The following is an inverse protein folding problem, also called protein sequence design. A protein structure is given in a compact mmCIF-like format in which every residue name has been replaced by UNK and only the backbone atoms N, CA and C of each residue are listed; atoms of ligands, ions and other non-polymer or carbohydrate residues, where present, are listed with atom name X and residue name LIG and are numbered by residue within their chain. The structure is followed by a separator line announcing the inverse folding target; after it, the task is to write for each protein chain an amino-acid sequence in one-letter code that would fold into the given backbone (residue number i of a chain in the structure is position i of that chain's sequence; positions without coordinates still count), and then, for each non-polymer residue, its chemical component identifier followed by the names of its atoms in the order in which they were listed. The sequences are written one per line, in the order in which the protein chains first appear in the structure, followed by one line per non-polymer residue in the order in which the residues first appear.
data_IF_355283407351
#
_entry.id   IF_355283407351
#
_cell.length_a   1.000
_cell.length_b   1.000
_cell.length_c   1.000
_cell.angle_alpha   90.00
_cell.angle_beta   90.00
_cell.angle_gamma   90.00
#
_symmetry.space_group_name_H-M   'P 1'
#
loop_
_entity.id
_entity.type
_entity.pdbx_description
1 polymer ?
#
# COMPACT_ATOMS: atom_id res chain seq x y z
N UNK A 1 50.09 36.27 38.67
CA UNK A 1 49.39 36.04 37.60
C UNK A 1 49.78 35.13 37.19
N UNK A 2 50.67 34.53 36.41
CA UNK A 2 50.73 32.81 35.94
C UNK A 2 49.83 31.83 36.68
N UNK A 3 49.84 31.65 38.03
CA UNK A 3 49.60 30.74 38.38
C UNK A 3 47.72 30.50 38.10
N UNK A 4 47.27 32.12 38.49
CA UNK A 4 45.92 32.59 38.33
C UNK A 4 45.51 31.93 36.20
N UNK A 5 46.10 32.79 35.41
CA UNK A 5 46.04 32.21 34.83
C UNK A 5 46.05 30.60 34.21
N UNK A 6 47.13 29.91 34.93
CA UNK A 6 46.58 28.32 34.56
C UNK A 6 45.55 27.90 35.48
N UNK A 7 45.43 28.41 36.45
CA UNK A 7 43.71 28.22 37.02
C UNK A 7 42.50 28.42 36.26
N UNK A 8 42.65 29.42 35.40
CA UNK A 8 41.13 29.61 34.75
C UNK A 8 41.27 28.89 33.29
N UNK A 9 42.86 28.48 32.89
CA UNK A 9 43.17 27.65 32.15
C UNK A 9 42.63 26.28 32.14
N UNK A 10 42.54 25.67 33.62
CA UNK A 10 42.05 23.93 33.84
C UNK A 10 40.74 24.21 34.47
N UNK A 11 40.22 25.55 34.90
CA UNK A 11 38.65 25.69 35.39
C UNK A 11 37.89 25.50 33.67
N UNK A 12 38.74 26.31 32.65
CA UNK A 12 37.55 25.94 31.22
C UNK A 12 37.75 24.83 30.80
N UNK A 13 39.14 24.25 30.97
CA UNK A 13 39.04 23.11 30.34
C UNK A 13 38.04 21.51 30.80
N UNK A 14 37.88 21.64 32.31
CA UNK A 14 36.92 21.65 32.73
C UNK A 14 35.89 21.67 32.51
N UNK A 15 35.46 22.82 32.58
CA UNK A 15 34.22 23.00 31.92
C UNK A 15 33.54 22.77 30.38
N UNK A 16 34.80 22.79 29.98
CA UNK A 16 34.34 22.59 28.11
C UNK A 16 34.04 20.70 28.15
N UNK A 17 35.06 20.45 28.88
CA UNK A 17 34.99 18.68 28.81
C UNK A 17 33.68 18.54 29.58
N UNK A 18 33.03 19.02 30.43
CA UNK A 18 31.74 18.70 31.33
C UNK A 18 30.32 19.09 30.50
N UNK A 19 30.87 19.57 29.28
CA UNK A 19 29.56 20.63 28.72
C UNK A 19 29.44 19.44 27.43
N UNK A 20 30.61 18.46 26.92
CA UNK A 20 31.01 17.77 25.90
C UNK A 20 30.38 16.46 26.62
N UNK A 21 30.81 15.97 27.72
CA UNK A 21 30.12 15.24 27.88
C UNK A 21 28.76 14.72 28.30
N UNK A 22 27.90 15.87 28.93
CA UNK A 22 26.59 16.33 29.07
C UNK A 22 25.74 16.38 27.60
N UNK A 23 26.49 16.63 26.61
CA UNK A 23 26.14 16.67 25.74
C UNK A 23 26.00 15.15 24.48
N UNK A 24 27.10 14.88 24.88
CA UNK A 24 27.18 13.29 24.43
C UNK A 24 26.45 12.65 25.05
N UNK A 25 25.45 13.28 26.50
CA UNK A 25 25.25 12.05 27.24
C UNK A 25 23.62 12.01 26.66
N UNK A 26 23.25 13.53 26.25
CA UNK A 26 22.09 13.22 25.76
C UNK A 26 21.45 13.15 24.89
N UNK A 27 22.81 13.17 23.60
CA UNK A 27 22.68 12.60 22.36
C UNK A 27 22.09 10.87 22.30
N UNK A 28 23.09 10.22 23.22
CA UNK A 28 23.19 9.35 23.39
C UNK A 28 21.40 8.61 24.19
N UNK A 29 21.35 9.53 25.05
CA UNK A 29 20.00 9.17 25.95
C UNK A 29 18.78 9.24 24.73
N UNK A 30 19.05 10.11 24.14
CA UNK A 30 18.05 10.80 22.92
C UNK A 30 17.71 9.65 21.95
N UNK A 31 18.86 9.13 21.03
CA UNK A 31 19.11 8.08 20.10
C UNK A 31 18.58 6.73 20.48
N UNK A 32 18.93 6.20 22.34
CA UNK A 32 18.21 5.19 22.75
C UNK A 32 16.60 5.58 22.86
N UNK A 33 15.77 6.93 23.04
CA UNK A 33 14.67 7.10 23.16
C UNK A 33 14.27 6.71 21.93
N UNK A 34 14.55 7.52 20.75
CA UNK A 34 14.22 6.95 19.12
C UNK A 34 14.50 5.69 18.65
N UNK A 35 15.04 4.67 19.48
CA UNK A 35 15.36 3.13 18.88
C UNK A 35 14.22 2.53 19.54
N UNK A 36 14.03 3.32 21.25
CA UNK A 36 12.89 2.16 21.55
C UNK A 36 11.40 2.38 21.04
N UNK A 37 11.32 3.94 20.78
CA UNK A 37 9.82 3.79 20.33
C UNK A 37 9.70 3.34 18.68
N UNK A 38 10.58 3.27 17.92
CA UNK A 38 10.61 2.56 16.54
C UNK A 38 10.51 1.52 16.86
N UNK A 39 10.80 0.50 18.00
CA UNK A 39 10.78 -0.87 18.14
C UNK A 39 9.33 -1.20 18.88
N UNK A 40 8.94 -0.36 19.74
CA UNK A 40 7.73 -0.80 20.55
C UNK A 40 6.48 -0.71 19.77
N UNK A 41 6.27 0.51 18.67
CA UNK A 41 5.42 0.44 18.30
C UNK A 41 5.35 -0.29 16.72
N UNK A 42 3.76 -0.99 16.60
CA UNK A 42 3.63 -2.06 15.54
C UNK A 42 3.30 -0.98 14.45
N UNK A 43 2.50 -0.13 14.45
CA UNK A 43 2.44 0.93 13.27
C UNK A 43 3.57 1.58 13.03
N UNK A 44 4.23 1.08 11.91
CA UNK A 44 5.17 1.99 11.41
C UNK A 44 4.84 3.77 11.27
N UNK A 45 3.70 4.01 10.86
CA UNK A 45 3.49 5.36 10.71
C UNK A 45 3.71 6.32 11.40
N UNK A 46 3.10 5.33 12.58
CA UNK A 46 3.09 6.05 14.33
C UNK A 46 4.43 6.27 14.98
N UNK A 47 4.99 5.38 14.60
CA UNK A 47 6.46 5.30 14.98
C UNK A 47 7.00 6.25 14.81
N UNK A 48 7.24 6.68 13.10
CA UNK A 48 8.26 7.46 12.64
C UNK A 48 7.45 8.89 12.81
N UNK A 49 6.17 9.12 12.80
CA UNK A 49 5.41 10.35 13.38
C UNK A 49 6.04 10.64 15.11
N UNK A 50 6.32 9.85 16.18
CA UNK A 50 6.50 9.78 17.37
C UNK A 50 8.11 10.35 17.65
N UNK A 51 9.03 9.43 16.32
CA UNK A 51 9.87 10.12 16.43
C UNK A 51 10.75 11.25 15.88
N UNK A 52 9.90 11.52 14.56
CA UNK A 52 9.95 13.14 14.28
C UNK A 52 9.83 14.09 15.42
N UNK A 53 8.75 13.48 16.46
CA UNK A 53 8.88 14.96 17.78
C UNK A 53 9.82 15.24 18.40
N UNK A 54 10.18 13.41 18.85
CA UNK A 54 11.55 13.73 19.52
C UNK A 54 12.87 14.03 18.84
N UNK A 55 13.16 14.23 17.69
CA UNK A 55 13.96 14.92 17.00
C UNK A 55 13.67 16.26 17.03
N UNK A 56 12.44 16.92 16.95
CA UNK A 56 12.00 18.31 16.69
C UNK A 56 12.21 19.04 17.93
N UNK A 57 12.08 18.22 18.83
CA UNK A 57 12.17 18.43 20.45
C UNK A 57 14.01 18.69 21.13
N UNK A 58 14.83 17.51 19.92
CA UNK A 58 16.14 17.52 20.48
C UNK A 58 16.83 18.75 19.91
N UNK A 59 16.54 19.45 18.98
CA UNK A 59 16.93 20.45 17.87
C UNK A 59 16.12 21.68 18.33
N UNK A 60 14.94 22.00 19.02
CA UNK A 60 14.61 23.08 19.27
C UNK A 60 13.86 23.18 17.84
N UNK A 61 13.45 22.76 17.11
CA UNK A 61 13.32 23.26 15.42
C UNK A 61 12.00 23.46 15.38
N UNK A 62 11.22 24.54 14.49
CA UNK A 62 9.95 24.50 14.29
C UNK A 62 8.89 23.33 13.13
N UNK A 63 10.14 22.40 12.75
CA UNK A 63 9.57 21.74 11.83
C UNK A 63 10.66 20.60 11.63
N UNK A 64 10.01 18.95 11.76
CA UNK A 64 10.94 17.98 11.67
C UNK A 64 10.12 17.04 10.41
N UNK A 65 10.88 16.44 9.15
CA UNK A 65 10.13 15.91 7.86
C UNK A 65 10.89 14.77 7.44
N UNK A 66 10.14 13.91 6.84
CA UNK A 66 10.44 13.17 5.67
C UNK A 66 10.22 13.60 4.17
N UNK A 67 10.90 13.59 3.72
CA UNK A 67 10.75 13.90 1.62
C UNK A 67 11.28 12.44 1.17
N UNK A 68 10.54 12.06 0.80
CA UNK A 68 10.01 10.70 -0.18
C UNK A 68 10.58 11.03 -2.06
N UNK A 69 11.83 10.89 -2.84
CA UNK A 69 11.63 10.54 -3.90
C UNK A 69 10.81 10.06 -4.88
N UNK A 70 9.81 9.96 -5.73
CA UNK A 70 9.74 9.29 -6.57
C UNK A 70 10.05 9.12 -8.30
N UNK A 71 11.25 8.69 -8.47
CA UNK A 71 11.97 8.71 -9.68
C UNK A 71 10.79 8.62 -11.34
N UNK A 72 9.90 7.78 -10.59
CA UNK A 72 8.89 7.23 -12.19
C UNK A 72 8.49 8.86 -12.40
N UNK A 73 7.55 9.30 -11.53
CA UNK A 73 6.67 10.53 -11.36
C UNK A 73 7.49 12.07 -11.44
N UNK A 74 8.79 11.83 -11.00
CA UNK A 74 9.86 12.97 -10.70
C UNK A 74 9.42 14.12 -10.45
N UNK A 75 8.98 13.24 -8.98
CA UNK A 75 8.24 14.48 -8.19
C UNK A 75 9.30 13.54 -6.72
N UNK A 76 9.05 14.84 -5.19
CA UNK A 76 10.02 14.74 -4.40
C UNK A 76 8.22 14.69 -3.14
N UNK A 77 7.62 14.05 -2.76
CA UNK A 77 6.42 14.36 -1.31
C UNK A 77 6.71 14.48 -0.29
N UNK A 78 6.54 15.04 0.42
CA UNK A 78 6.27 15.07 2.11
C UNK A 78 5.41 14.13 2.70
N UNK A 79 6.24 12.85 2.96
CA UNK A 79 6.00 11.67 3.60
C UNK A 79 5.17 11.99 5.31
N UNK A 80 5.79 12.25 6.12
CA UNK A 80 5.94 12.42 7.47
C UNK A 80 6.48 14.01 7.46
N UNK A 81 5.57 14.55 9.40
CA UNK A 81 5.97 15.74 9.19
C UNK A 81 5.15 16.01 10.71
N UNK A 82 6.07 16.39 11.55
CA UNK A 82 5.68 17.09 12.74
C UNK A 82 5.81 18.53 13.05
N UNK A 83 5.00 19.10 13.18
CA UNK A 83 5.27 20.94 13.69
C UNK A 83 5.37 20.83 14.77
N UNK A 84 5.90 21.64 15.53
CA UNK A 84 5.87 22.42 16.88
C UNK A 84 4.51 23.42 16.72
N UNK A 85 4.48 23.34 18.38
CA UNK A 85 3.33 24.29 19.04
C UNK A 85 3.48 25.44 18.17
N UNK A 86 1.98 26.07 17.33
CA UNK A 86 2.05 26.81 16.71
C UNK A 86 2.43 26.88 15.37
N UNK A 87 2.91 26.40 14.84
CA UNK A 87 3.86 26.01 13.55
C UNK A 87 2.37 25.41 12.63
N UNK A 88 2.38 25.93 11.37
CA UNK A 88 1.94 25.08 10.37
C UNK A 88 2.45 24.29 10.02
N UNK A 89 1.90 22.87 9.60
CA UNK A 89 1.42 21.92 8.71
C UNK A 89 1.62 22.07 7.67
N UNK A 90 2.70 21.48 6.73
CA UNK A 90 3.10 21.85 4.85
C UNK A 90 3.03 20.27 4.39
N UNK A 91 2.78 19.46 4.92
CA UNK A 91 2.44 18.36 4.26
C UNK A 91 1.70 18.14 3.53
N UNK A 92 0.93 19.07 3.31
CA UNK A 92 -0.56 19.09 2.42
C UNK A 92 -0.27 19.60 1.21
N UNK A 93 0.44 21.02 1.52
CA UNK A 93 1.36 21.34 0.23
C UNK A 93 2.28 21.13 -0.38
N UNK A 94 3.20 20.26 0.02
CA UNK A 94 4.39 19.52 -0.42
C UNK A 94 4.11 18.48 -0.94
N UNK A 95 3.11 18.10 -1.25
CA UNK A 95 2.59 16.52 -1.66
C UNK A 95 3.38 16.14 -3.20
N UNK A 96 2.94 17.21 -4.13
CA UNK A 96 4.02 17.09 -5.11
C UNK A 96 4.51 17.90 -5.67
N UNK A 97 5.97 18.14 -5.19
CA UNK A 97 6.72 19.03 -5.75
C UNK A 97 7.64 18.70 -6.41
N UNK A 98 7.76 19.13 -7.57
CA UNK A 98 8.58 18.85 -8.95
C UNK A 98 10.45 18.48 -8.56
N UNK A 99 10.98 17.42 -8.98
CA UNK A 99 12.04 17.48 -8.38
C UNK A 99 13.30 17.73 -8.22
N UNK A 100 13.08 18.70 -9.67
CA UNK A 100 13.91 19.96 -10.12
C UNK A 100 14.46 20.98 -9.25
N UNK A 101 12.95 21.36 -8.09
CA UNK A 101 13.27 22.37 -7.04
C UNK A 101 14.22 21.90 -6.27
N UNK A 102 14.60 20.65 -5.95
CA UNK A 102 15.41 20.32 -4.94
C UNK A 102 16.71 19.37 -5.53
N UNK A 103 17.27 19.72 -7.12
CA UNK A 103 17.83 18.88 -7.81
C UNK A 103 19.43 19.69 -7.48
N UNK A 104 19.54 20.95 -6.75
CA UNK A 104 20.86 21.42 -6.26
C UNK A 104 21.23 20.60 -4.90
N UNK A 105 20.19 20.13 -3.99
CA UNK A 105 20.17 19.51 -2.80
C UNK A 105 20.95 18.22 -3.00
N UNK A 106 20.25 17.39 -3.99
CA UNK A 106 20.67 15.97 -4.44
C UNK A 106 22.42 16.43 -4.55
N UNK A 107 22.70 16.98 -5.62
CA UNK A 107 23.84 17.77 -5.66
C UNK A 107 24.86 17.67 -4.56
N UNK A 108 24.40 18.66 -3.05
CA UNK A 108 24.86 18.65 -2.26
C UNK A 108 24.94 17.31 -1.19
N UNK A 109 24.32 16.61 -0.95
CA UNK A 109 23.92 15.39 -0.75
C UNK A 109 24.81 14.47 -1.33
N UNK A 110 25.15 14.44 -2.56
CA UNK A 110 26.32 13.46 -3.07
C UNK A 110 27.63 14.35 -2.94
N UNK A 111 27.87 15.56 -2.85
CA UNK A 111 28.97 16.30 -2.60
C UNK A 111 29.58 15.81 -0.98
N UNK A 112 29.06 16.07 0.07
CA UNK A 112 29.06 16.41 1.43
C UNK A 112 28.29 15.57 2.36
N UNK A 113 27.45 14.53 1.58
CA UNK A 113 26.14 13.88 2.55
C UNK A 113 25.12 14.37 3.15
N UNK A 114 25.43 15.69 4.32
CA UNK A 114 24.62 16.40 4.66
C UNK A 114 24.94 17.69 4.98
N UNK A 115 23.92 18.57 5.01
CA UNK A 115 23.97 19.95 4.73
C UNK A 115 22.99 21.08 5.97
N UNK A 116 24.14 21.86 6.33
CA UNK A 116 23.19 22.71 7.25
C UNK A 116 22.98 24.12 6.57
N UNK A 117 21.91 24.50 6.45
CA UNK A 117 22.22 26.47 5.78
C UNK A 117 21.95 27.48 7.37
N UNK A 118 22.65 27.49 7.42
CA UNK A 118 22.49 28.74 8.71
C UNK A 118 21.32 29.97 8.67
N UNK A 119 21.94 30.27 7.13
CA UNK A 119 20.90 32.04 6.99
C UNK A 119 20.77 31.68 5.38
N UNK A 120 19.16 31.58 5.33
CA UNK A 120 18.78 31.06 4.04
C UNK A 120 19.23 32.47 3.26
N UNK A 121 19.33 33.72 3.76
CA UNK A 121 19.01 34.67 2.40
C UNK A 121 20.56 35.19 2.91
N UNK A 122 21.83 34.43 3.09
CA UNK A 122 23.12 34.18 2.62
C UNK A 122 23.52 33.55 1.37
N UNK A 123 22.73 32.46 1.82
CA UNK A 123 23.06 31.36 0.30
C UNK A 123 22.54 32.26 -1.30
N UNK A 124 22.76 32.96 -1.76
CA UNK A 124 21.94 33.41 -2.70
C UNK A 124 22.40 33.30 -3.97
N UNK A 125 22.76 31.21 -4.04
CA UNK A 125 23.15 30.66 -4.98
C UNK A 125 21.97 31.25 -6.00
N UNK A 126 21.88 31.79 -6.70
CA UNK A 126 20.83 31.80 -8.31
C UNK A 126 20.13 30.59 -8.86
N UNK A 127 21.22 29.30 -8.74
CA UNK A 127 20.42 27.98 -9.23
C UNK A 127 19.40 27.61 -8.13
N UNK A 128 19.18 27.59 -7.54
CA UNK A 128 17.98 27.65 -7.02
C UNK A 128 16.58 28.57 -5.81
N UNK A 129 16.64 29.61 -7.04
CA UNK A 129 15.35 30.72 -7.07
C UNK A 129 14.54 29.83 -6.27
N UNK A 130 13.71 28.82 -6.68
CA UNK A 130 12.67 27.99 -6.90
C UNK A 130 12.40 27.29 -5.07
N UNK A 131 13.66 27.10 -5.29
CA UNK A 131 13.90 26.09 -3.33
C UNK A 131 14.00 27.53 -2.54
N UNK A 132 14.92 28.75 -2.66
CA UNK A 132 14.69 29.25 -1.88
C UNK A 132 13.10 30.16 -1.50
N UNK A 133 12.54 30.51 -2.54
CA UNK A 133 10.75 31.18 -2.79
C UNK A 133 10.20 30.21 -2.16
N UNK A 134 10.36 28.63 -2.07
CA UNK A 134 9.37 27.51 -1.26
C UNK A 134 9.33 27.50 0.47
N UNK A 135 11.19 27.40 0.32
CA UNK A 135 11.32 27.77 1.88
C UNK A 135 10.83 28.95 2.77
N UNK A 136 11.22 30.24 1.75
CA UNK A 136 10.17 31.48 2.33
C UNK A 136 9.20 31.52 3.11
N UNK A 137 8.39 31.13 2.02
CA UNK A 137 7.47 31.29 2.10
C UNK A 137 6.69 30.22 3.44
N UNK A 138 7.55 29.40 3.59
CA UNK A 138 7.09 28.17 4.64
C UNK A 138 8.10 28.98 5.86
N UNK A 139 8.59 30.16 5.89
CA UNK A 139 8.75 30.79 7.40
C UNK A 139 10.68 30.23 7.44
N UNK A 140 11.14 29.78 6.91
CA UNK A 140 12.29 28.49 7.03
C UNK A 140 13.27 29.84 7.13
N UNK A 141 14.03 29.45 7.82
CA UNK A 141 15.01 30.70 7.48
C UNK A 141 16.42 29.98 7.83
N UNK A 142 16.58 28.65 8.69
CA UNK A 142 17.69 27.90 9.19
C UNK A 142 17.23 26.76 8.50
N UNK A 143 18.18 25.41 7.93
CA UNK A 143 17.70 24.45 8.21
C UNK A 143 18.72 23.17 8.22
N UNK A 144 18.65 22.00 8.41
CA UNK A 144 19.98 20.49 7.93
C UNK A 144 19.15 19.90 7.33
N UNK A 145 19.38 19.20 6.55
CA UNK A 145 19.24 18.07 5.72
C UNK A 145 20.04 17.09 5.54
N UNK A 146 19.59 15.52 5.52
CA UNK A 146 20.53 14.29 5.48
C UNK A 146 19.77 13.55 5.14
N UNK A 147 20.45 12.63 3.73
CA UNK A 147 19.44 12.03 2.49
C UNK A 147 19.31 10.90 2.91
N UNK A 148 18.25 10.40 2.98
CA UNK A 148 18.12 8.43 2.55
C UNK A 148 18.39 8.16 2.07
N UNK A 149 19.37 6.87 2.34
CA UNK A 149 20.04 6.38 0.98
C UNK A 149 19.75 5.28 1.27
N UNK A 150 19.39 4.48 -0.07
CA UNK A 150 19.28 2.54 -0.39
C UNK A 150 20.05 2.45 -1.25
N UNK A 151 20.54 1.41 -1.06
CA UNK A 151 21.66 0.66 -2.17
C UNK A 151 22.46 1.82 -3.07
N UNK A 152 22.69 2.91 -2.26
CA UNK A 152 24.15 3.59 -2.90
C UNK A 152 23.12 4.72 -3.28
N UNK A 153 21.87 4.94 -3.94
CA UNK A 153 20.70 5.99 -4.00
C UNK A 153 20.25 6.52 -3.23
N UNK A 154 20.10 8.44 -3.57
CA UNK A 154 19.54 8.57 -2.48
C UNK A 154 17.96 8.69 -2.94
N UNK A 155 17.08 8.08 -1.84
CA UNK A 155 15.43 8.20 -1.89
C UNK A 155 15.11 9.14 -1.50
N UNK A 156 15.39 9.95 -0.62
CA UNK A 156 14.76 11.12 -0.10
C UNK A 156 15.65 11.65 0.98
N UNK A 157 14.86 12.34 1.67
CA UNK A 157 15.49 13.09 2.90
C UNK A 157 15.04 13.68 4.04
N UNK A 158 15.63 13.60 5.31
CA UNK A 158 15.14 13.98 6.74
C UNK A 158 15.95 15.51 6.68
N UNK A 159 14.76 16.44 6.74
CA UNK A 159 14.74 18.13 7.27
C UNK A 159 14.39 18.08 8.34
N UNK A 160 14.75 19.54 9.10
CA UNK A 160 14.48 20.26 10.14
C UNK A 160 15.13 21.65 10.44
N UNK A 161 13.98 22.34 10.17
CA UNK A 161 13.97 23.79 10.05
C UNK A 161 13.85 24.50 11.11
N UNK A 162 14.44 25.58 11.39
CA UNK A 162 14.84 26.37 12.31
C UNK A 162 15.36 25.73 13.53
N UNK A 163 16.42 24.62 13.56
CA UNK A 163 17.36 24.53 14.61
C UNK A 163 17.69 25.29 15.74
N UNK A 164 17.24 25.71 16.76
CA UNK A 164 17.68 26.42 18.22
C UNK A 164 18.80 25.89 18.76
N UNK A 165 18.52 24.74 18.93
CA UNK A 165 19.74 23.46 19.43
C UNK A 165 20.41 21.87 18.64
N UNK A 166 21.59 22.07 19.07
CA UNK A 166 22.24 20.95 18.58
C UNK A 166 22.42 21.39 16.81
N UNK A 167 22.43 22.11 16.24
CA UNK A 167 22.34 22.35 14.77
C UNK A 167 23.58 22.14 13.84
N UNK A 168 24.70 21.35 14.57
CA UNK A 168 25.85 20.87 13.84
C UNK A 168 26.06 19.18 14.33
N UNK A 169 24.57 18.98 14.59
CA UNK A 169 24.78 17.29 15.02
C UNK A 169 24.57 16.59 13.57
N UNK A 170 24.76 16.75 13.03
CA UNK A 170 24.88 15.57 11.72
C UNK A 170 25.14 14.04 12.05
N UNK A 171 25.96 13.81 12.99
CA UNK A 171 25.62 12.03 13.52
C UNK A 171 24.34 11.88 14.09
N UNK A 172 24.10 12.45 14.82
CA UNK A 172 22.59 12.02 15.45
C UNK A 172 21.54 11.56 14.17
N UNK A 173 21.78 13.03 13.37
CA UNK A 173 20.76 12.79 12.27
C UNK A 173 20.97 11.45 11.55
N UNK A 174 22.20 11.09 11.25
CA UNK A 174 22.55 9.94 9.93
C UNK A 174 22.58 8.33 11.09
N UNK A 175 22.65 8.64 12.37
CA UNK A 175 22.31 7.49 12.83
C UNK A 175 20.56 7.60 13.42
N UNK A 176 19.65 8.08 13.14
CA UNK A 176 18.13 8.17 13.12
C UNK A 176 17.63 7.86 11.64
N UNK A 177 18.69 8.60 10.63
CA UNK A 177 18.22 7.93 9.21
C UNK A 177 18.51 6.61 8.92
N UNK A 178 19.58 5.81 9.77
CA UNK A 178 19.69 4.67 9.72
C UNK A 178 18.42 3.91 9.98
N UNK A 179 18.05 4.13 11.30
CA UNK A 179 16.56 3.27 12.22
C UNK A 179 15.27 3.49 11.13
N UNK A 180 15.12 4.75 10.71
CA UNK A 180 14.25 4.69 9.79
C UNK A 180 14.23 4.26 8.85
N UNK A 181 15.41 4.63 7.83
CA UNK A 181 15.09 3.03 6.69
C UNK A 181 15.38 1.80 6.85
N UNK A 182 15.60 1.02 7.46
CA UNK A 182 15.38 -0.49 8.45
C UNK A 182 14.02 -0.23 8.82
N UNK A 183 13.37 0.76 8.90
CA UNK A 183 12.02 0.84 9.79
C UNK A 183 10.79 0.54 8.54
N UNK A 184 11.26 1.38 7.29
CA UNK A 184 10.32 1.63 6.30
C UNK A 184 11.03 0.10 5.45
N UNK A 185 12.28 0.04 5.06
CA UNK A 185 12.40 -1.75 4.80
C UNK A 185 11.43 -2.68 5.32
N UNK A 186 11.54 -2.88 6.60
CA UNK A 186 11.07 -4.04 7.28
C UNK A 186 9.31 -3.71 6.82
N UNK A 187 8.51 -2.63 6.54
CA UNK A 187 7.36 -1.60 5.94
C UNK A 187 7.21 -3.07 4.87
N UNK A 188 7.62 -1.68 3.95
CA UNK A 188 8.04 -2.69 2.75
C UNK A 188 7.88 -3.86 2.50
N UNK A 189 8.96 -4.68 2.95
CA UNK A 189 9.02 -6.28 3.20
C UNK A 189 7.89 -6.95 3.85
N UNK A 190 7.08 -6.63 4.64
CA UNK A 190 5.85 -6.83 5.18
C UNK A 190 5.07 -6.98 4.28
N UNK A 191 4.26 -5.46 3.82
CA UNK A 191 3.34 -5.03 2.52
C UNK A 191 3.42 -5.76 1.58
N UNK A 192 4.97 -6.65 0.99
CA UNK A 192 5.36 -7.82 0.09
C UNK A 192 4.58 -9.02 -0.07
N UNK A 193 5.28 -9.38 1.42
CA UNK A 193 5.00 -10.35 2.04
C UNK A 193 3.71 -10.61 2.07
N UNK A 194 2.38 -9.59 2.76
CA UNK A 194 1.20 -9.80 2.49
C UNK A 194 0.92 -9.63 1.03
N UNK A 195 0.91 -8.67 0.76
CA UNK A 195 0.39 -8.76 -1.26
C UNK A 195 0.92 -10.38 -1.79
N UNK A 196 2.03 -10.60 -1.87
CA UNK A 196 2.17 -12.16 -2.23
C UNK A 196 1.52 -14.04 -1.02
N UNK A 197 1.42 -13.22 -0.14
CA UNK A 197 0.28 -14.07 0.44
C UNK A 197 -1.24 -13.85 0.46
N UNK A 198 -1.84 -12.72 -0.25
CA UNK A 198 -3.06 -12.42 -0.34
C UNK A 198 -3.66 -12.59 -1.86
N UNK A 199 -2.67 -12.82 -2.77
CA UNK A 199 -2.52 -12.65 -4.23
C UNK A 199 -3.04 -14.40 -4.65
N UNK A 200 -3.83 -14.80 -5.77
CA UNK A 200 -3.39 -15.80 -6.50
C UNK A 200 -2.73 -15.30 -8.17
N UNK A 201 -1.36 -16.24 -8.16
CA UNK A 201 -0.89 -15.97 -8.91
C UNK A 201 -1.01 -16.30 -10.11
N UNK A 202 -2.33 -16.96 -10.89
CA UNK A 202 -2.35 -17.10 -12.17
C UNK A 202 -3.64 -15.82 -12.50
N UNK A 203 -4.35 -15.74 -11.57
CA UNK A 203 -5.57 -14.27 -11.74
C UNK A 203 -4.73 -13.05 -11.19
N UNK A 204 -4.07 -12.77 -10.08
CA UNK A 204 -3.76 -11.84 -9.48
C UNK A 204 -4.95 -11.23 -8.52
N UNK A 205 -6.29 -11.76 -8.44
CA UNK A 205 -7.16 -11.55 -7.45
C UNK A 205 -7.11 -11.71 -6.04
N UNK A 206 -7.46 -11.43 -5.07
CA UNK A 206 -7.69 -12.11 -3.85
C UNK A 206 -7.51 -13.36 -4.22
N UNK A 207 -7.09 -14.12 -2.90
CA UNK A 207 -6.96 -15.68 -2.99
C UNK A 207 -7.33 -16.01 -1.63
N UNK A 208 -7.62 -17.40 -1.24
CA UNK A 208 -8.54 -18.26 -0.39
C UNK A 208 -7.98 -17.24 1.02
N UNK A 209 -6.67 -17.36 1.09
CA UNK A 209 -5.91 -16.97 2.22
C UNK A 209 -6.68 -15.82 3.18
N UNK A 210 -6.90 -14.75 1.88
CA UNK A 210 -7.42 -13.49 2.02
C UNK A 210 -8.93 -13.62 2.24
N UNK A 211 -9.36 -13.93 1.18
CA UNK A 211 -10.76 -14.71 1.86
C UNK A 211 -11.36 -15.36 3.04
N UNK A 212 -10.53 -15.92 3.54
CA UNK A 212 -10.54 -16.59 5.03
C UNK A 212 -9.97 -15.53 5.95
N UNK A 213 -9.40 -14.58 5.67
CA UNK A 213 -8.74 -13.90 6.60
C UNK A 213 -9.94 -13.10 6.94
N UNK A 214 -10.35 -12.71 5.70
CA UNK A 214 -11.74 -11.84 5.76
C UNK A 214 -13.02 -12.37 6.38
N UNK A 215 -13.23 -13.89 6.14
CA UNK A 215 -14.23 -13.96 7.00
C UNK A 215 -14.25 -14.16 8.93
N UNK A 216 -12.96 -14.39 9.36
CA UNK A 216 -12.43 -14.33 10.31
C UNK A 216 -12.62 -13.21 10.96
N UNK A 217 -12.31 -11.77 10.71
CA UNK A 217 -12.29 -10.70 11.19
C UNK A 217 -13.69 -10.22 10.86
N UNK A 218 -14.62 -11.20 10.60
CA UNK A 218 -16.24 -10.44 10.61
C UNK A 218 -16.66 -11.54 11.70
N UNK A 219 -16.63 -12.90 11.96
CA UNK A 219 -16.56 -13.39 12.88
C UNK A 219 -16.44 -12.87 14.25
N UNK A 220 -14.63 -13.03 13.83
CA UNK A 220 -14.36 -12.07 15.58
C UNK A 220 -15.03 -10.65 15.95
N UNK A 221 -15.67 -10.24 15.14
CA UNK A 221 -16.47 -9.13 15.85
C UNK A 221 -18.06 -9.35 16.08
N UNK A 222 -18.11 -10.30 16.64
CA UNK A 222 -19.31 -11.21 16.89
C UNK A 222 -20.71 -9.92 17.64
N UNK A 223 -21.59 -10.11 16.80
CA UNK A 223 -23.03 -9.09 16.95
C UNK A 223 -22.47 -7.72 16.70
N UNK A 224 -21.47 -7.17 15.46
CA UNK A 224 -21.27 -5.89 14.80
C UNK A 224 -22.38 -6.95 13.24
N UNK A 225 -23.32 -5.92 13.32
CA UNK A 225 -24.38 -6.14 11.95
C UNK A 225 -23.91 -5.64 11.01
N UNK A 226 -23.46 -6.30 10.08
CA UNK A 226 -22.39 -6.13 8.46
C UNK A 226 -23.88 -5.60 7.52
N UNK A 227 -23.81 -4.31 7.18
CA UNK A 227 -25.20 -3.56 6.51
C UNK A 227 -25.24 -3.60 5.06
N UNK A 228 -25.72 -4.03 4.45
CA UNK A 228 -25.85 -3.66 2.78
C UNK A 228 -24.75 -4.72 2.76
N UNK A 229 -24.98 -6.04 2.68
CA UNK A 229 -24.03 -6.60 1.90
C UNK A 229 -24.00 -7.65 0.76
N UNK A 230 -23.69 -7.17 -0.41
CA UNK A 230 -23.90 -8.25 -1.30
C UNK A 230 -22.96 -9.74 -1.38
N UNK A 231 -23.13 -10.88 -1.71
CA UNK A 231 -22.40 -11.92 -2.25
C UNK A 231 -22.63 -12.31 -3.98
N UNK A 232 -21.65 -12.65 -4.55
CA UNK A 232 -21.97 -13.75 -5.69
C UNK A 232 -20.88 -14.54 -5.64
N UNK A 233 -21.54 -16.15 -5.81
CA UNK A 233 -20.61 -17.27 -5.29
C UNK A 233 -20.35 -17.96 -6.99
N UNK A 234 -19.52 -18.12 -7.61
CA UNK A 234 -19.39 -18.01 -8.95
C UNK A 234 -18.55 -19.27 -9.31
N UNK A 235 -18.85 -20.14 -10.18
CA UNK A 235 -18.31 -21.86 -10.75
C UNK A 235 -18.04 -21.55 -12.28
N UNK A 236 -16.58 -21.53 -12.50
CA UNK A 236 -16.51 -21.53 -14.37
C UNK A 236 -17.06 -23.00 -14.71
N UNK A 237 -18.33 -23.23 -15.72
CA UNK A 237 -18.43 -24.21 -16.78
C UNK A 237 -17.60 -24.56 -17.36
N UNK A 238 -17.63 -25.99 -17.44
CA UNK A 238 -16.80 -26.45 -19.02
C UNK A 238 -15.13 -26.52 -18.53
N UNK A 239 -14.67 -25.62 -17.39
CA UNK A 239 -13.45 -25.81 -17.43
C UNK A 239 -12.18 -27.32 -17.71
N UNK A 240 -12.97 -28.21 -17.22
CA UNK A 240 -12.43 -29.85 -17.37
C UNK A 240 -12.51 -29.57 -18.83
N UNK A 241 -13.24 -29.42 -19.69
CA UNK A 241 -13.80 -29.60 -21.09
C UNK A 241 -12.46 -29.24 -21.48
N UNK A 242 -12.29 -27.80 -21.45
CA UNK A 242 -11.48 -27.08 -22.16
C UNK A 242 -10.00 -27.23 -21.53
N UNK A 243 -9.52 -27.93 -20.39
CA UNK A 243 -8.26 -28.96 -20.17
C UNK A 243 -7.90 -29.99 -21.29
N UNK A 244 -9.30 -30.82 -21.18
CA UNK A 244 -9.03 -32.56 -21.71
C UNK A 244 -8.74 -31.98 -23.35
N UNK A 245 -9.98 -31.04 -23.49
CA UNK A 245 -9.67 -31.01 -25.54
C UNK A 245 -8.02 -29.91 -25.87
N UNK A 246 -7.96 -28.77 -25.10
CA UNK A 246 -6.92 -27.78 -25.60
C UNK A 246 -6.01 -27.84 -24.84
N UNK A 247 -5.54 -28.75 -23.57
CA UNK A 247 -4.55 -28.09 -22.61
C UNK A 247 -4.78 -27.60 -21.11
N UNK A 248 -3.74 -27.51 -20.23
CA UNK A 248 -4.09 -26.54 -19.39
C UNK A 248 -3.68 -25.34 -19.45
N UNK A 249 -2.38 -24.81 -20.37
CA UNK A 249 -2.37 -23.67 -20.60
C UNK A 249 -3.78 -22.72 -21.23
N UNK A 250 -5.03 -23.35 -21.81
CA UNK A 250 -5.86 -23.13 -22.46
C UNK A 250 -7.28 -22.67 -21.37
N UNK A 251 -6.94 -23.65 -20.08
CA UNK A 251 -7.57 -23.81 -19.43
C UNK A 251 -7.23 -22.22 -18.44
N UNK A 252 -6.08 -22.04 -17.98
CA UNK A 252 -5.00 -21.16 -17.78
C UNK A 252 -6.06 -19.57 -18.03
N UNK A 253 -5.87 -19.76 -19.70
CA UNK A 253 -6.06 -18.53 -20.53
C UNK A 253 -7.43 -18.16 -20.00
N UNK A 254 -8.88 -19.44 -19.73
CA UNK A 254 -9.94 -19.22 -19.25
C UNK A 254 -10.25 -18.69 -18.49
N UNK A 255 -9.40 -18.96 -17.47
CA UNK A 255 -9.79 -18.61 -15.64
C UNK A 255 -9.16 -17.01 -15.86
N UNK A 256 -7.83 -16.75 -16.68
CA UNK A 256 -7.39 -15.78 -16.17
C UNK A 256 -8.76 -14.52 -16.83
N UNK A 257 -9.06 -14.61 -18.36
CA UNK A 257 -10.23 -14.37 -18.81
C UNK A 257 -11.56 -13.98 -17.96
N UNK A 258 -12.08 -15.02 -17.51
CA UNK A 258 -13.30 -14.84 -16.45
C UNK A 258 -12.90 -14.33 -15.60
N UNK A 259 -11.67 -14.01 -14.70
CA UNK A 259 -11.11 -12.78 -13.60
C UNK A 259 -11.15 -11.63 -14.28
N UNK A 260 -10.65 -11.47 -15.62
CA UNK A 260 -11.07 -10.12 -16.13
C UNK A 260 -12.45 -9.44 -16.06
N UNK A 261 -13.13 -10.02 -16.57
CA UNK A 261 -14.81 -10.11 -16.41
C UNK A 261 -15.12 -9.71 -15.46
N UNK A 262 -14.60 -10.22 -14.12
CA UNK A 262 -15.22 -10.07 -12.89
C UNK A 262 -14.34 -8.99 -12.12
N UNK A 263 -13.31 -8.70 -11.98
CA UNK A 263 -12.55 -7.65 -11.58
C UNK A 263 -12.79 -6.36 -12.28
N UNK A 264 -12.77 -6.64 -13.26
CA UNK A 264 -13.86 -5.00 -14.22
C UNK A 264 -14.60 -4.61 -13.71
N UNK A 265 -15.62 -4.99 -12.91
CA UNK A 265 -16.66 -4.75 -12.60
C UNK A 265 -16.80 -4.80 -10.40
N UNK A 266 -16.62 -5.60 -10.26
CA UNK A 266 -15.29 -5.40 -8.63
C UNK A 266 -14.34 -5.62 -8.38
N UNK A 267 -13.84 -4.80 -8.74
CA UNK A 267 -12.49 -4.66 -8.31
C UNK A 267 -12.24 -4.92 -6.53
N UNK A 268 -11.28 -5.00 -6.27
CA UNK A 268 -10.75 -5.08 -5.00
C UNK A 268 -11.93 -5.95 -3.96
N UNK A 269 -13.19 -6.64 -4.31
CA UNK A 269 -14.19 -7.54 -3.58
C UNK A 269 -14.30 -8.94 -4.41
N UNK A 270 -13.19 -9.40 -4.83
CA UNK A 270 -12.99 -10.63 -5.85
C UNK A 270 -11.91 -11.25 -5.17
N UNK A 271 -12.62 -12.76 -5.14
CA UNK A 271 -11.38 -13.91 -4.44
C UNK A 271 -11.61 -14.80 -5.42
N UNK A 272 -10.71 -15.50 -5.79
CA UNK A 272 -10.27 -17.11 -5.82
C UNK A 272 -10.08 -18.06 -5.12
N UNK A 273 -10.79 -18.63 -4.89
CA UNK A 273 -11.44 -19.67 -3.43
C UNK A 273 -10.86 -21.11 -3.88
N UNK A 274 -11.18 -21.43 -5.70
CA UNK A 274 -10.37 -22.71 -5.86
C UNK A 274 -10.08 -22.91 -7.35
N UNK A 275 -9.90 -23.71 -7.48
CA UNK A 275 -9.77 -24.07 -9.42
C UNK A 275 -10.41 -22.98 -10.28
N UNK A 276 -11.60 -23.19 -10.13
CA UNK A 276 -12.98 -22.65 -10.92
C UNK A 276 -13.88 -21.86 -10.35
N UNK A 277 -13.23 -21.66 -8.98
CA UNK A 277 -14.50 -20.84 -7.95
C UNK A 277 -13.79 -19.67 -7.47
N UNK A 278 -14.61 -18.69 -7.87
CA UNK A 278 -14.66 -17.26 -7.60
C UNK A 278 -15.91 -17.13 -6.71
N UNK A 279 -15.77 -15.91 -5.28
CA UNK A 279 -16.49 -15.15 -4.69
C UNK A 279 -16.06 -13.51 -4.67
N UNK A 280 -17.54 -12.81 -4.90
CA UNK A 280 -17.60 -11.48 -4.51
C UNK A 280 -18.45 -11.38 -2.83
N UNK A 281 -17.57 -10.50 -2.12
CA UNK A 281 -18.02 -10.25 -0.80
C UNK A 281 -17.80 -8.48 -1.10
N UNK A 282 -19.02 -8.20 -1.14
CA UNK A 282 -19.31 -6.44 -1.31
C UNK A 282 -20.26 -6.11 -0.25
N UNK A 283 -19.59 -5.41 1.21
CA UNK A 283 -20.45 -5.19 2.10
C UNK A 283 -20.92 -3.09 1.55
N UNK A 284 -21.58 -2.73 2.32
CA UNK A 284 -21.62 -1.54 2.48
C UNK A 284 -22.56 -1.00 1.01
N UNK A 285 -23.10 -1.87 0.39
CA UNK A 285 -23.11 -2.03 -1.36
C UNK A 285 -24.71 -1.71 -0.86
N UNK A 286 -25.45 -0.88 -1.79
CA UNK A 286 -26.91 -0.64 -1.85
C UNK A 286 -27.36 -2.11 -2.89
N UNK A 287 -28.84 -2.75 -2.80
CA UNK A 287 -28.97 -3.43 -3.48
C UNK A 287 -29.20 -3.11 -5.22
N UNK A 288 -29.80 -1.88 -5.02
CA UNK A 288 -29.79 -1.33 -6.81
C UNK A 288 -28.77 -1.00 -7.26
N UNK A 289 -27.38 -1.20 -6.96
CA UNK A 289 -26.13 -0.79 -7.29
C UNK A 289 -25.53 -2.31 -7.64
N UNK A 290 -25.41 -3.40 -6.52
CA UNK A 290 -25.32 -4.62 -6.44
C UNK A 290 -25.83 -5.24 -7.41
N UNK A 291 -27.87 -5.68 -7.93
CA UNK A 291 -27.87 -5.72 -8.73
C UNK A 291 -27.67 -5.37 -10.24
N UNK A 292 -27.24 -4.41 -10.24
CA UNK A 292 -27.14 -3.70 -11.57
C UNK A 292 -25.36 -3.94 -11.84
N UNK A 293 -24.38 -4.11 -11.02
CA UNK A 293 -23.48 -4.68 -10.95
C UNK A 293 -23.25 -6.21 -11.83
N UNK A 294 -23.77 -6.86 -11.29
CA UNK A 294 -24.68 -8.42 -11.24
C UNK A 294 -24.48 -8.43 -12.50
N UNK A 295 -25.56 -7.61 -13.29
CA UNK A 295 -26.02 -7.89 -14.57
C UNK A 295 -25.18 -7.35 -15.64
N UNK A 296 -24.20 -6.24 -15.27
CA UNK A 296 -22.55 -6.13 -16.31
C UNK A 296 -21.47 -6.78 -15.64
N UNK A 297 -21.57 -8.08 -14.79
CA UNK A 297 -20.99 -9.16 -15.02
C UNK A 297 -20.87 -10.32 -16.07
N UNK A 298 -22.89 -10.51 -15.70
CA UNK A 298 -23.46 -11.51 -16.57
C UNK A 298 -22.90 -11.02 -18.20
N UNK A 299 -23.52 -9.96 -18.49
CA UNK A 299 -23.72 -9.21 -19.57
C UNK A 299 -21.82 -9.34 -20.33
N UNK A 300 -20.84 -9.12 -19.70
CA UNK A 300 -19.12 -8.99 -19.63
C UNK A 300 -18.88 -10.67 -19.94
N UNK A 301 -19.21 -11.35 -19.11
CA UNK A 301 -18.99 -12.82 -19.15
C UNK A 301 -19.74 -13.58 -20.61
N UNK A 302 -20.81 -12.91 -21.08
CA UNK A 302 -21.44 -13.63 -22.23
C UNK A 302 -20.87 -13.11 -23.05
N UNK A 303 -20.41 -11.87 -23.64
CA UNK A 303 -19.78 -11.27 -24.43
C UNK A 303 -18.32 -11.56 -24.44
N UNK A 304 -17.60 -12.44 -24.00
CA UNK A 304 -16.04 -12.60 -24.04
C UNK A 304 -16.27 -14.37 -23.57
N UNK A 305 -17.08 -15.13 -23.92
CA UNK A 305 -17.48 -16.24 -24.05
C UNK A 305 -17.01 -16.87 -23.12
N UNK A 306 -17.43 -16.21 -21.79
CA UNK A 306 -17.12 -17.15 -20.38
C UNK A 306 -18.08 -17.18 -19.97
N UNK A 307 -18.21 -18.85 -19.65
CA UNK A 307 -19.25 -19.65 -19.55
C UNK A 307 -19.58 -19.87 -17.78
N UNK A 308 -20.20 -19.19 -16.47
CA UNK A 308 -20.05 -18.98 -15.12
C UNK A 308 -21.38 -19.46 -14.45
N UNK A 309 -21.55 -20.23 -13.57
CA UNK A 309 -22.81 -20.39 -13.13
C UNK A 309 -22.49 -19.78 -11.83
N UNK A 310 -24.26 -18.85 -11.43
CA UNK A 310 -24.05 -17.92 -10.24
C UNK A 310 -24.97 -18.18 -9.03
N UNK A 311 -24.19 -18.28 -7.86
CA UNK A 311 -25.24 -17.87 -6.97
C UNK A 311 -25.43 -16.16 -6.05
N UNK A 312 -26.42 -15.72 -6.68
CA UNK A 312 -26.78 -14.72 -5.79
C UNK A 312 -27.83 -13.86 -4.79
N UNK A 313 -26.78 -13.17 -3.91
CA UNK A 313 -27.84 -12.85 -2.20
C UNK A 313 -27.50 -11.27 -1.84
N UNK A 314 -28.48 -11.01 -1.77
CA UNK A 314 -27.94 -9.42 -0.79
C UNK A 314 -29.21 -9.66 0.08
N UNK A 315 -28.14 -9.12 1.69
CA UNK A 315 -29.17 -8.79 2.72
C UNK A 315 -28.89 -7.46 2.99
N UNK A 316 -29.95 -6.50 3.55
CA UNK A 316 -29.62 -5.45 4.55
C UNK A 316 -28.60 -5.52 5.60
N UNK A 317 -29.62 -6.43 6.23
CA UNK A 317 -28.89 -6.61 7.48
C UNK A 317 -28.29 -8.19 7.84
N UNK A 318 -27.24 -8.47 8.00
CA UNK A 318 -26.55 -9.51 7.97
C UNK A 318 -26.06 -10.22 9.54
N UNK A 319 -26.37 -10.61 10.25
CA UNK A 319 -26.05 -11.51 11.37
C UNK A 319 -25.14 -12.26 11.09
N UNK A 320 -24.98 -13.15 10.48
CA UNK A 320 -24.33 -14.06 10.76
C UNK A 320 -23.95 -14.50 8.85
N UNK A 321 -22.30 -13.79 8.24
CA UNK A 321 -22.29 -14.06 6.52
C UNK A 321 -21.77 -15.65 6.60
N UNK A 322 -21.38 -16.30 7.31
CA UNK A 322 -21.47 -17.66 6.76
C UNK A 322 -22.70 -18.10 5.87
N UNK A 323 -23.72 -18.19 6.74
CA UNK A 323 -25.17 -18.09 6.27
C UNK A 323 -25.69 -17.97 5.02
N UNK A 324 -24.77 -16.57 4.54
CA UNK A 324 -25.34 -15.92 3.07
C UNK A 324 -24.42 -16.63 2.54
N UNK A 325 -23.16 -16.93 2.83
CA UNK A 325 -22.09 -17.15 1.95
C UNK A 325 -23.01 -18.42 1.41
N UNK A 326 -23.64 -19.65 2.64
CA UNK A 326 -23.96 -20.90 2.58
C UNK A 326 -25.16 -20.91 1.41
N UNK A 327 -26.01 -19.79 1.44
CA UNK A 327 -27.10 -19.21 0.60
C UNK A 327 -26.61 -19.16 -0.78
N UNK A 328 -25.46 -18.58 -1.29
CA UNK A 328 -25.09 -18.18 -2.37
C UNK A 328 -24.27 -19.17 -3.33
N UNK A 329 -23.86 -20.25 -2.22
CA UNK A 329 -23.07 -21.34 -3.00
C UNK A 329 -24.40 -22.35 -3.42
N UNK A 330 -25.15 -22.26 -2.57
CA UNK A 330 -26.65 -23.16 -2.70
C UNK A 330 -27.24 -22.57 -4.21
N UNK A 331 -27.50 -21.41 -4.33
CA UNK A 331 -27.55 -20.85 -5.81
C UNK A 331 -27.15 -21.25 -6.94
N UNK A 332 -25.97 -20.98 -6.77
CA UNK A 332 -24.82 -20.87 -7.59
C UNK A 332 -24.87 -22.86 -8.31
N UNK A 333 -24.81 -23.43 -7.41
CA UNK A 333 -25.00 -24.94 -7.57
C UNK A 333 -26.17 -25.91 -8.29
N UNK A 334 -27.38 -24.62 -7.67
CA UNK A 334 -28.79 -24.75 -8.53
C UNK A 334 -28.83 -24.06 -10.21
N UNK A 335 -27.86 -23.11 -10.17
CA UNK A 335 -28.00 -22.79 -11.20
C UNK A 335 -26.85 -23.41 -12.36
N UNK A 336 -25.61 -24.02 -11.99
CA UNK A 336 -24.98 -25.09 -12.30
C UNK A 336 -25.40 -26.49 -12.97
N UNK A 337 -26.17 -26.95 -12.37
CA UNK A 337 -27.45 -28.24 -12.64
C UNK A 337 -28.20 -27.86 -13.88
N UNK A 338 -28.87 -26.67 -13.48
CA UNK A 338 -29.94 -26.01 -14.95
C UNK A 338 -28.82 -26.05 -16.77
N UNK A 339 -27.62 -25.27 -16.36
CA UNK A 339 -26.59 -25.06 -17.79
C UNK A 339 -26.77 -26.38 -17.93
N UNK A 340 -26.24 -27.19 -17.20
CA UNK A 340 -25.35 -28.71 -17.38
C UNK A 340 -26.62 -29.77 -17.97
N UNK A 341 -28.24 -29.40 -17.53
CA UNK A 341 -29.69 -30.13 -18.03
C UNK A 341 -29.57 -29.42 -19.34
N UNK A 342 -29.50 -28.40 -19.30
CA UNK A 342 -30.01 -27.53 -20.84
C UNK A 342 -29.12 -28.55 -22.11
N UNK A 343 -27.52 -28.43 -22.03
CA UNK A 343 -26.29 -28.72 -22.35
C UNK A 343 -26.15 -30.42 -22.84
N UNK A 344 -27.28 -30.94 -22.35
CA UNK A 344 -27.43 -32.16 -22.95
C UNK A 344 -28.84 -32.36 -22.95
N UNK A 345 -29.60 -31.94 -23.35
CA UNK A 345 -30.30 -31.50 -24.10
C UNK A 345 -30.03 -30.98 -25.51
N UNK A 346 -29.78 -30.16 -25.63
CA UNK A 346 -28.97 -29.32 -27.27
C UNK A 346 -28.28 -30.66 -27.98
N UNK A 347 -27.16 -30.98 -26.89
CA UNK A 347 -26.66 -32.42 -27.59
C UNK A 347 -27.27 -33.52 -27.93
N UNK A 348 -28.38 -33.92 -27.53
CA UNK A 348 -29.19 -35.02 -27.87
C UNK A 348 -30.31 -34.79 -29.07
N UNK A 349 -30.70 -33.14 -29.09
CA UNK A 349 -31.35 -31.95 -30.40
C UNK A 349 -30.59 -32.40 -32.07
N UNK A 350 -29.13 -31.94 -31.45
CA UNK A 350 -28.03 -32.16 -32.08
C UNK A 350 -27.99 -33.59 -32.88
N UNK A 351 -27.61 -34.33 -32.26
CA UNK A 351 -27.80 -36.01 -32.37
C UNK A 351 -28.82 -36.22 -33.45
N UNK A 352 -30.01 -36.03 -33.46
CA UNK A 352 -30.92 -36.41 -33.94
C UNK A 352 -31.21 -35.30 -35.28
N UNK A 353 -31.14 -34.30 -35.15
CA UNK A 353 -30.26 -33.74 -36.47
C UNK A 353 -29.32 -34.26 -37.52
N UNK A 354 -28.58 -34.50 -37.14
CA UNK A 354 -27.67 -35.30 -37.87
C UNK A 354 -27.72 -36.88 -38.33
N UNK A 355 -28.73 -37.22 -37.72
CA UNK A 355 -29.04 -38.98 -38.40
C UNK A 355 -29.09 -38.49 -39.83
N UNK A 356 -28.44 -39.02 -41.19
CA UNK A 356 -28.93 -39.30 -42.63
C UNK A 356 -29.97 -40.04 -42.23
N UNK A 357 -30.98 -39.60 -43.21
CA UNK A 357 -31.93 -40.13 -43.69
C UNK A 357 -31.84 -41.07 -44.41
N UNK A 358 -31.82 -42.49 -43.96
CA UNK A 358 -31.83 -43.62 -44.55
C UNK A 358 -32.86 -43.56 -45.44
N UNK A 359 -32.49 -43.57 -46.65
CA UNK A 359 -33.56 -43.75 -47.37
C UNK A 359 -34.16 -45.26 -47.43
N UNK A 360 -35.72 -45.16 -47.46
CA UNK A 360 -36.17 -46.26 -47.54
C UNK A 360 -36.69 -46.14 -49.28
N UNK A 361 -35.97 -46.85 -49.76
CA UNK A 361 -35.84 -47.55 -51.41
C UNK A 361 -35.26 -48.77 -51.65
N UNK A 362 -36.03 -49.65 -51.55
CA UNK A 362 -35.65 -51.27 -52.02
C UNK A 362 -36.42 -52.41 -51.11
N UNK A 363 -37.79 -52.35 -52.00
CA UNK A 363 -38.01 -53.35 -51.93
C UNK A 363 -39.90 -53.86 -52.97
N UNK A 364 -40.03 -53.76 -54.00
CA UNK A 364 -41.09 -54.44 -55.00
C UNK A 364 -39.83 -54.87 -56.12
N UNK A 365 -39.90 -56.20 -55.84
CA UNK A 365 -39.80 -57.16 -57.35
C UNK A 365 -39.30 -58.63 -56.67
#
# INVERSE_FOLDING_TARGET
ITYFIWNLHTLWELFENKTKVENELERSSTLIHCVTELSANQDVDEAINHLLEIINQYFKSDRTYIFEIDEERQIVHNSYEYAAKGVSKEIENLNEVPIQIIASWIKKFEREGSFYISNLDLEKDREDERAYECLKAQNVNSLIAVPLIRNREIIGFIGVDNPRKNYRDFPFLSSVQFFIMNRLDTKAQQEKLQYLSYRDALTNLYNRNRYMNVLENYSQNKGQLIRNVGVVYMDLNELKKVNDEQGHEAGDSYIRRAAQQIVAVFPEHTYRIGGDEFVVLYPEIKQTEFEYFVSQLQKNAKEHQVNISYGVVWKEMCENLEDLLTEADKKMYEDKKLYYSNTKHNRRGQIERNLPLCTAEKKAM
#
